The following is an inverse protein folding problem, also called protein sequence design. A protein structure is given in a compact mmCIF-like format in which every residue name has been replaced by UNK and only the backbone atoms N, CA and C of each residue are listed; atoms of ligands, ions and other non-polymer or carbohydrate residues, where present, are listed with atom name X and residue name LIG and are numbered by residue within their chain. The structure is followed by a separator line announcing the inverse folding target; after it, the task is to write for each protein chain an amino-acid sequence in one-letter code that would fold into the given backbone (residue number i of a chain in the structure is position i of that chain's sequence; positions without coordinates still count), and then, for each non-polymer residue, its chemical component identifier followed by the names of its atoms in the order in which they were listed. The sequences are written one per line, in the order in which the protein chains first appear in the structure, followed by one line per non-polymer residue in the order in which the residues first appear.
data_IF_810822428721
#
_entry.id   IF_810822428721
#
_cell.length_a   1.000
_cell.length_b   1.000
_cell.length_c   1.000
_cell.angle_alpha   90.00
_cell.angle_beta   90.00
_cell.angle_gamma   90.00
#
_symmetry.space_group_name_H-M   'P 1'
#
loop_
_entity.id
_entity.type
_entity.pdbx_description
1 polymer ?
#
# COMPACT_ATOMS: atom_id res chain seq x y z
N UNK A 1 10.04 10.09 -20.41
CA UNK A 1 9.47 9.09 -19.60
C UNK A 1 10.57 8.40 -18.50
N UNK A 2 11.15 7.06 -19.48
CA UNK A 2 11.79 5.51 -19.33
C UNK A 2 13.04 6.73 -18.99
N UNK A 3 14.11 7.73 -18.98
CA UNK A 3 14.98 8.09 -18.70
C UNK A 3 15.07 8.71 -17.33
N UNK A 4 14.08 8.86 -17.18
CA UNK A 4 13.74 9.98 -15.94
C UNK A 4 13.97 9.43 -14.99
N UNK A 5 13.26 7.78 -14.97
CA UNK A 5 12.58 6.99 -13.84
C UNK A 5 13.82 5.64 -13.66
N UNK A 6 14.69 5.74 -14.64
CA UNK A 6 15.12 4.37 -14.37
C UNK A 6 16.19 4.63 -13.43
N UNK A 7 17.04 5.17 -12.30
CA UNK A 7 16.71 5.15 -11.22
C UNK A 7 16.49 4.68 -10.35
N UNK A 8 15.20 5.42 -10.65
CA UNK A 8 14.19 4.81 -9.47
C UNK A 8 13.73 3.58 -9.41
N UNK A 9 13.66 3.16 -10.64
CA UNK A 9 13.28 1.47 -10.93
C UNK A 9 14.60 1.25 -9.69
N UNK A 10 15.66 1.17 -11.04
CA UNK A 10 16.83 0.44 -9.91
C UNK A 10 17.12 0.66 -8.22
N UNK A 11 16.89 2.05 -7.45
CA UNK A 11 16.67 2.12 -6.37
C UNK A 11 15.41 0.88 -5.78
N UNK A 12 14.34 0.79 -6.39
CA UNK A 12 12.80 -0.03 -6.04
C UNK A 12 13.66 -1.17 -6.00
N UNK A 13 14.32 -1.89 -7.39
CA UNK A 13 15.17 -3.53 -7.19
C UNK A 13 15.70 -3.42 -6.21
N UNK A 14 16.79 -2.50 -5.74
CA UNK A 14 17.60 -2.40 -4.85
C UNK A 14 17.02 -2.52 -3.20
N UNK A 15 15.87 -1.46 -2.72
CA UNK A 15 15.62 -0.94 -1.53
C UNK A 15 14.26 -1.58 -1.24
N UNK A 16 13.49 -2.38 -2.36
CA UNK A 16 12.33 -2.90 -1.90
C UNK A 16 11.10 -1.86 -2.44
N UNK A 17 11.33 -0.94 -2.25
CA UNK A 17 10.13 0.11 -2.08
C UNK A 17 10.96 1.61 -3.08
N UNK A 18 9.98 2.59 -3.42
CA UNK A 18 10.12 3.74 -4.20
C UNK A 18 9.83 5.15 -3.63
N UNK A 19 9.79 5.83 -3.32
CA UNK A 19 8.78 7.08 -2.77
C UNK A 19 8.47 8.29 -3.64
N UNK A 20 7.74 8.10 -4.75
CA UNK A 20 6.91 8.91 -5.58
C UNK A 20 6.16 10.02 -5.22
N UNK A 21 6.63 11.42 -5.87
CA UNK A 21 5.92 12.72 -5.16
C UNK A 21 5.20 13.03 -6.51
N UNK A 22 3.79 13.84 -6.15
CA UNK A 22 3.36 14.43 -6.79
C UNK A 22 2.73 13.68 -8.27
N UNK A 23 2.79 12.04 -7.96
CA UNK A 23 1.96 11.50 -8.98
C UNK A 23 0.64 12.00 -9.59
N UNK A 24 -0.38 12.20 -8.63
CA UNK A 24 -1.75 12.82 -8.61
C UNK A 24 -2.12 14.45 -8.32
N UNK A 25 -2.99 14.56 -9.23
CA UNK A 25 -3.57 16.00 -9.00
C UNK A 25 -4.10 16.24 -7.52
N UNK A 26 -4.23 17.40 -6.88
CA UNK A 26 -5.04 18.02 -5.76
C UNK A 26 -6.14 17.30 -5.95
N UNK A 27 -6.90 17.41 -6.65
CA UNK A 27 -8.31 17.43 -7.26
C UNK A 27 -8.65 15.53 -7.16
N UNK A 28 -8.05 15.28 -8.04
CA UNK A 28 -8.06 13.45 -7.84
C UNK A 28 -8.03 12.79 -5.74
N UNK A 29 -6.62 13.65 -5.51
CA UNK A 29 -6.95 13.41 -4.12
C UNK A 29 -7.86 13.64 -3.03
N UNK A 30 -8.58 15.28 -3.63
CA UNK A 30 -9.95 15.62 -2.89
C UNK A 30 -11.27 14.68 -3.74
N UNK A 31 -10.90 13.97 -4.42
CA UNK A 31 -12.04 13.16 -5.09
C UNK A 31 -11.76 11.67 -3.80
N UNK A 32 -10.63 11.38 -3.74
CA UNK A 32 -10.66 10.25 -2.60
C UNK A 32 -10.80 10.97 -1.35
N UNK A 33 -10.47 11.76 -1.01
CA UNK A 33 -11.19 11.88 0.82
C UNK A 33 -12.86 12.42 0.74
N UNK A 34 -12.78 13.02 -0.25
CA UNK A 34 -14.61 12.80 -0.40
C UNK A 34 -15.29 11.62 -0.50
N UNK A 35 -15.04 10.92 -1.37
CA UNK A 35 -14.79 9.26 -0.97
C UNK A 35 -15.29 8.89 0.30
N UNK A 36 -13.88 8.40 0.76
CA UNK A 36 -13.98 8.34 2.06
C UNK A 36 -14.99 8.75 3.11
N UNK A 37 -14.99 10.21 3.05
CA UNK A 37 -15.85 10.49 3.87
C UNK A 37 -17.46 10.21 3.84
N UNK A 38 -17.86 9.99 2.46
CA UNK A 38 -19.35 9.40 2.02
C UNK A 38 -19.29 7.96 2.56
N UNK A 39 -18.28 7.23 2.24
CA UNK A 39 -18.34 5.71 2.76
C UNK A 39 -18.84 5.38 4.13
N UNK A 40 -18.15 6.85 4.85
CA UNK A 40 -18.01 6.49 6.35
C UNK A 40 -19.12 7.50 7.01
N UNK A 41 -20.02 8.13 6.35
CA UNK A 41 -21.26 8.97 6.22
C UNK A 41 -22.61 7.62 6.63
N UNK A 42 -21.96 6.64 5.03
CA UNK A 42 -23.00 5.74 4.31
C UNK A 42 -23.37 4.63 5.24
N UNK A 43 -21.80 4.15 5.85
CA UNK A 43 -21.99 3.09 6.89
C UNK A 43 -21.23 3.43 8.38
N UNK A 44 -21.75 4.42 8.95
CA UNK A 44 -21.42 5.03 10.47
C UNK A 44 -21.46 3.87 11.29
N UNK A 45 -21.50 2.67 11.47
CA UNK A 45 -21.26 2.09 12.00
C UNK A 45 -19.92 0.90 11.46
N UNK A 46 -19.37 0.62 10.39
CA UNK A 46 -18.17 -0.07 9.97
C UNK A 46 -17.38 1.22 10.38
N UNK A 47 -16.40 0.38 11.35
CA UNK A 47 -14.67 1.48 11.75
C UNK A 47 -14.13 1.56 10.00
N UNK A 48 -13.58 2.62 9.77
CA UNK A 48 -12.94 3.36 8.86
C UNK A 48 -11.79 1.96 8.69
N UNK A 49 -10.66 1.08 9.67
CA UNK A 49 -10.16 -0.05 8.89
C UNK A 49 -10.80 -0.94 8.41
N UNK A 50 -12.29 -1.33 8.41
CA UNK A 50 -12.72 -2.08 8.06
C UNK A 50 -13.56 -1.84 6.99
N UNK A 51 -13.40 -0.56 6.41
CA UNK A 51 -14.44 -0.46 4.46
C UNK A 51 -13.71 -0.89 4.07
N UNK A 52 -12.64 -1.29 3.67
CA UNK A 52 -12.14 -2.70 2.57
C UNK A 52 -12.63 -4.35 2.48
N UNK A 53 -13.49 -4.95 3.51
CA UNK A 53 -13.74 -6.20 3.21
C UNK A 53 -15.05 -6.26 2.23
N UNK A 54 -15.77 -5.69 2.63
CA UNK A 54 -16.92 -5.72 1.80
C UNK A 54 -17.50 -4.48 0.94
N UNK A 55 -17.46 -3.44 1.37
CA UNK A 55 -17.55 -2.34 0.30
C UNK A 55 -17.25 -1.94 -0.51
N UNK A 56 -16.07 -2.00 -0.59
CA UNK A 56 -14.70 -1.88 -1.90
C UNK A 56 -15.07 -2.66 -3.18
N UNK A 57 -15.49 -4.02 -2.97
CA UNK A 57 -15.41 -4.93 -4.15
C UNK A 57 -16.48 -4.59 -5.27
N UNK A 58 -17.48 -3.75 -4.50
CA UNK A 58 -18.82 -3.31 -5.56
C UNK A 58 -18.88 -1.51 -5.41
N UNK A 59 -17.88 -0.95 -5.83
CA UNK A 59 -17.44 0.41 -5.43
C UNK A 59 -17.16 0.73 -6.31
N UNK A 60 -17.73 1.37 -7.36
CA UNK A 60 -16.72 1.57 -8.63
C UNK A 60 -15.87 3.07 -8.67
N UNK A 61 -15.70 3.70 -7.25
CA UNK A 61 -14.88 4.59 -7.14
C UNK A 61 -12.86 4.08 -7.40
N UNK A 62 -13.49 2.96 -6.50
CA UNK A 62 -11.73 2.61 -6.91
C UNK A 62 -11.17 1.89 -8.39
N UNK A 63 -12.53 1.75 -9.27
CA UNK A 63 -12.05 1.82 -10.32
C UNK A 63 -11.57 2.82 -11.33
N UNK A 64 -12.26 4.17 -11.20
CA UNK A 64 -11.91 5.51 -11.34
C UNK A 64 -10.61 5.82 -10.77
N UNK A 65 -10.16 5.59 -9.41
CA UNK A 65 -8.61 5.95 -9.14
C UNK A 65 -7.71 5.13 -10.19
N UNK A 66 -7.93 3.59 -10.11
CA UNK A 66 -6.65 2.80 -10.19
C UNK A 66 -6.59 2.79 -11.90
N UNK A 67 -7.66 3.43 -12.64
CA UNK A 67 -7.54 3.53 -14.37
C UNK A 67 -7.29 5.03 -14.64
N UNK A 68 -6.45 6.02 -13.60
CA UNK A 68 -6.31 6.93 -13.85
C UNK A 68 -3.94 6.93 -14.70
N UNK A 69 -4.40 7.26 -15.93
CA UNK A 69 -3.20 6.75 -16.70
C UNK A 69 -1.63 7.19 -15.85
N UNK A 70 -1.96 7.54 -15.02
CA UNK A 70 -0.60 8.13 -14.41
C UNK A 70 -0.15 6.95 -13.34
N UNK A 71 -1.08 6.49 -12.82
CA UNK A 71 -0.86 5.39 -11.95
C UNK A 71 -0.38 3.85 -12.90
N UNK A 72 -1.53 3.57 -13.52
CA UNK A 72 -0.67 3.07 -15.11
C UNK A 72 -0.01 2.96 -15.45
N UNK A 73 1.07 4.15 -15.79
CA UNK A 73 1.90 4.17 -16.24
C UNK A 73 3.54 3.88 -15.41
N UNK A 74 3.19 3.70 -13.94
CA UNK A 74 3.85 3.81 -12.86
C UNK A 74 3.52 2.28 -12.76
N UNK A 75 2.23 1.71 -12.74
CA UNK A 75 2.66 0.11 -12.66
C UNK A 75 3.17 -0.53 -13.54
N UNK A 76 2.75 -0.16 -14.84
CA UNK A 76 3.50 -0.40 -16.21
C UNK A 76 5.74 -0.30 -15.84
N UNK A 77 5.64 0.53 -15.44
CA UNK A 77 7.44 0.96 -15.47
C UNK A 77 8.16 0.02 -14.22
N UNK A 78 7.17 -0.28 -13.35
CA UNK A 78 7.53 -0.63 -11.99
C UNK A 78 7.55 -2.29 -12.37
N UNK A 79 6.54 -2.69 -13.29
CA UNK A 79 6.26 -4.11 -13.27
C UNK A 79 7.04 -4.50 -14.50
N UNK A 80 7.69 -3.66 -15.30
CA UNK A 80 8.16 -4.49 -16.52
C UNK A 80 9.24 -5.13 -16.03
N UNK A 81 10.19 -5.04 -15.06
CA UNK A 81 11.03 -5.93 -15.12
C UNK A 81 10.92 -7.77 -14.67
N UNK A 82 9.16 -7.48 -14.60
CA UNK A 82 8.53 -8.92 -14.06
C UNK A 82 7.77 -9.36 -14.91
N UNK A 83 7.16 -8.31 -16.22
CA UNK A 83 5.99 -8.81 -17.32
C UNK A 83 7.09 -9.76 -18.40
N UNK A 84 6.23 -10.49 -18.76
CA UNK A 84 6.66 -11.36 -20.18
C UNK A 84 6.44 -9.92 -21.21
N UNK A 85 7.24 -9.79 -22.57
CA UNK A 85 7.05 -9.62 -23.74
C UNK A 85 5.30 -9.33 -24.39
N UNK A 86 4.68 -8.24 -24.04
CA UNK A 86 3.77 -7.90 -23.98
C UNK A 86 2.70 -8.47 -22.94
N UNK A 87 3.51 -8.59 -21.80
CA UNK A 87 2.46 -8.97 -20.67
C UNK A 87 1.28 -8.02 -20.14
N UNK A 88 0.19 -8.48 -19.49
CA UNK A 88 -0.68 -7.52 -19.50
C UNK A 88 -0.71 -7.19 -17.75
N UNK A 89 -0.97 -6.02 -16.84
CA UNK A 89 -0.83 -5.85 -15.58
C UNK A 89 -2.65 -5.89 -15.47
N UNK A 90 -2.54 -6.97 -14.25
CA UNK A 90 -4.22 -6.60 -13.45
C UNK A 90 -4.03 -6.81 -11.86
N UNK A 91 -5.06 -5.74 -11.21
CA UNK A 91 -5.14 -5.54 -10.50
C UNK A 91 -6.21 -6.59 -9.70
N UNK A 92 -5.51 -7.50 -8.36
CA UNK A 92 -6.23 -8.18 -8.16
C UNK A 92 -6.57 -8.11 -6.48
N UNK A 93 -6.21 -7.07 -5.98
CA UNK A 93 -6.49 -6.55 -4.72
C UNK A 93 -6.30 -5.06 -4.77
N UNK A 94 -7.07 -4.49 -3.84
CA UNK A 94 -7.07 -2.84 -3.44
C UNK A 94 -7.29 -2.96 -1.46
N UNK A 95 -6.91 -1.71 -1.09
CA UNK A 95 -7.04 -2.02 0.39
C UNK A 95 -7.51 -0.41 0.99
N UNK A 96 -8.56 -0.04 1.62
CA UNK A 96 -8.22 1.41 2.14
C UNK A 96 -7.67 0.86 3.90
N UNK A 97 -6.34 1.86 4.08
CA UNK A 97 -6.02 1.52 4.87
C UNK A 97 -6.43 3.26 6.12
N UNK A 98 -7.52 3.05 6.85
CA UNK A 98 -7.75 4.00 7.68
C UNK A 98 -7.27 3.89 8.81
N UNK A 99 -7.08 5.05 9.66
CA UNK A 99 -6.57 4.99 11.34
C UNK A 99 -7.14 6.28 11.73
N UNK A 100 -8.34 5.95 12.31
CA UNK A 100 -8.90 6.73 13.10
C UNK A 100 -7.73 7.37 14.31
N UNK A 101 -8.36 8.84 14.71
CA UNK A 101 -7.82 9.29 15.62
C UNK A 101 -7.60 9.03 16.86
N UNK A 102 -6.37 7.81 17.55
CA UNK A 102 -6.35 7.67 19.14
C UNK A 102 -6.93 6.11 18.83
N UNK A 103 -7.73 5.89 18.07
CA UNK A 103 -8.41 4.38 18.55
C UNK A 103 -8.12 3.32 17.38
N UNK A 104 -7.21 4.15 16.49
CA UNK A 104 -6.56 3.36 15.21
C UNK A 104 -6.04 2.14 15.36
N UNK A 105 -6.34 0.83 14.73
CA UNK A 105 -5.44 -0.39 14.66
C UNK A 105 -4.00 -0.19 14.45
N UNK A 106 -3.16 -0.77 15.08
CA UNK A 106 -1.52 -1.21 14.40
C UNK A 106 -1.87 -1.88 13.26
N UNK A 107 -0.72 -2.04 12.51
CA UNK A 107 -0.60 -3.30 11.28
C UNK A 107 0.79 -3.54 12.18
N UNK A 108 0.52 -5.18 12.29
CA UNK A 108 2.16 -5.33 12.44
C UNK A 108 3.26 -5.97 11.42
N UNK A 109 4.03 -6.27 11.52
CA UNK A 109 5.00 -6.58 10.62
C UNK A 109 4.64 -7.53 9.72
N UNK A 110 5.22 -7.73 8.31
CA UNK A 110 4.26 -8.54 7.75
C UNK A 110 4.78 -8.59 6.47
N UNK A 111 4.85 -9.28 4.97
CA UNK A 111 5.12 -9.60 3.83
C UNK A 111 3.32 -9.60 3.05
N UNK A 112 3.56 -8.72 2.51
CA UNK A 112 1.88 -8.36 1.64
C UNK A 112 1.75 -10.38 0.95
N UNK A 113 2.86 -10.38 0.52
CA UNK A 113 2.78 -11.79 -0.53
C UNK A 113 2.54 -12.97 0.38
N UNK A 114 2.50 -13.41 1.57
CA UNK A 114 2.19 -14.27 2.88
C UNK A 114 1.20 -14.34 2.45
N UNK A 115 0.42 -13.54 2.88
CA UNK A 115 -1.12 -13.39 2.60
C UNK A 115 -1.74 -14.48 1.24
N UNK A 116 -0.94 -14.15 0.10
CA UNK A 116 -2.08 -14.62 -1.47
C UNK A 116 -0.83 -15.75 -1.78
N UNK A 117 -2.18 -16.37 -1.90
CA UNK A 117 -1.47 -18.04 -3.04
C UNK A 117 -1.03 -18.11 -4.20
N UNK A 118 -0.14 -16.87 -4.83
CA UNK A 118 0.10 -16.67 -5.91
C UNK A 118 1.77 -17.10 -6.39
N UNK A 119 1.59 -17.54 -7.66
CA UNK A 119 3.02 -18.07 -8.32
C UNK A 119 2.72 -18.07 -9.43
N UNK A 120 4.74 -17.02 -10.38
CA UNK A 120 5.17 -16.60 -9.27
C UNK A 120 4.57 -15.48 -8.52
N UNK A 121 5.04 -14.65 -7.56
CA UNK A 121 5.17 -13.56 -6.56
C UNK A 121 5.66 -12.48 -7.53
N UNK A 122 5.02 -12.21 -8.40
CA UNK A 122 4.79 -10.90 -9.35
C UNK A 122 3.88 -10.01 -8.91
N UNK A 123 4.01 -9.12 -8.03
CA UNK A 123 3.41 -8.33 -7.35
C UNK A 123 3.99 -7.12 -6.95
N UNK A 124 3.29 -6.08 -7.33
CA UNK A 124 3.80 -4.76 -6.55
C UNK A 124 2.47 -4.02 -6.15
N UNK A 125 3.10 -3.46 -5.07
CA UNK A 125 1.98 -2.41 -4.10
C UNK A 125 2.06 -1.40 -4.70
N UNK A 126 1.15 -0.46 -4.90
CA UNK A 126 1.01 1.35 -4.72
C UNK A 126 0.24 1.52 -3.79
N UNK A 127 0.75 2.34 -2.47
CA UNK A 127 0.50 2.92 -1.40
C UNK A 127 0.29 4.94 -1.95
N UNK A 128 -0.81 5.16 -1.44
CA UNK A 128 -0.94 6.19 -1.47
C UNK A 128 -1.49 7.60 -0.80
N UNK A 129 -1.10 8.04 -0.01
CA UNK A 129 -1.31 9.20 0.61
C UNK A 129 -2.62 10.05 0.68
N UNK A 130 -3.95 9.71 1.12
CA UNK A 130 -4.98 10.53 0.48
C UNK A 130 -4.91 11.60 2.05
N UNK A 131 -4.29 11.72 3.24
CA UNK A 131 -3.94 12.33 4.01
C UNK A 131 -2.78 12.46 4.50
N UNK A 132 -2.53 13.65 5.75
CA UNK A 132 -0.71 13.68 5.82
C UNK A 132 -0.82 12.34 6.55
N UNK A 133 0.44 11.84 6.43
CA UNK A 133 1.17 10.34 6.73
C UNK A 133 2.37 11.18 7.53
N UNK A 134 2.80 10.59 8.55
CA UNK A 134 3.91 11.15 9.62
C UNK A 134 3.87 9.84 10.88
N UNK A 135 4.80 9.88 11.38
CA UNK A 135 5.34 9.33 12.87
C UNK A 135 4.39 9.20 13.54
N UNK A 136 3.96 10.49 13.83
CA UNK A 136 2.69 11.06 14.92
C UNK A 136 1.34 10.27 14.66
N UNK A 137 0.91 9.90 13.63
CA UNK A 137 -0.48 9.65 13.22
C UNK A 137 0.04 7.87 12.19
N UNK A 138 1.23 7.10 12.26
CA UNK A 138 1.01 5.79 11.88
C UNK A 138 1.50 5.77 10.82
N UNK A 139 2.25 6.73 10.24
CA UNK A 139 2.79 6.25 8.56
C UNK A 139 3.14 4.89 8.26
N UNK A 140 3.25 4.63 6.95
CA UNK A 140 3.42 3.11 6.74
C UNK A 140 5.19 3.01 7.11
N UNK A 141 5.68 2.06 7.40
CA UNK A 141 7.21 1.73 7.73
C UNK A 141 7.40 0.37 6.89
N UNK A 142 8.82 1.03 6.34
CA UNK A 142 9.11 -0.32 4.89
C UNK A 142 10.62 -0.63 6.12
N UNK A 143 10.95 -2.33 6.14
CA UNK A 143 12.33 -2.81 5.70
C UNK A 143 13.04 -2.66 4.55
N UNK A 144 14.16 -2.03 4.42
CA UNK A 144 14.86 -1.55 3.29
C UNK A 144 15.54 -3.22 2.83
N UNK A 145 15.36 -3.44 1.36
CA UNK A 145 15.64 -4.86 0.91
C UNK A 145 15.53 -5.97 1.36
N UNK A 146 14.07 -5.93 2.41
CA UNK A 146 13.85 -7.22 3.00
C UNK A 146 13.03 -8.14 2.02
N UNK A 147 12.59 -7.25 0.69
CA UNK A 147 11.70 -8.17 -0.46
C UNK A 147 12.76 -9.07 -0.85
N UNK A 148 14.54 -9.16 -0.75
CA UNK A 148 14.57 -10.30 -0.88
C UNK A 148 15.07 -11.24 -0.29
N UNK A 149 14.26 -11.55 0.59
CA UNK A 149 14.39 -12.96 1.38
C UNK A 149 12.87 -13.23 0.96
N UNK A 150 12.69 -14.72 1.24
CA UNK A 150 11.64 -16.14 1.37
C UNK A 150 10.24 -15.41 1.96
N UNK A 151 9.66 -15.61 1.48
CA UNK A 151 8.14 -15.59 2.25
C UNK A 151 8.30 -15.85 3.11
N UNK A 152 8.15 -15.03 4.77
CA UNK A 152 7.97 -15.74 6.11
C UNK A 152 6.43 -16.39 6.08
N UNK A 153 5.96 -17.52 6.77
CA UNK A 153 4.83 -17.80 6.89
C UNK A 153 4.03 -16.83 8.17
N UNK A 154 2.92 -17.21 7.77
CA UNK A 154 2.06 -16.20 8.48
C UNK A 154 1.22 -16.62 9.74
N UNK A 155 1.46 -16.02 10.54
CA UNK A 155 1.64 -15.98 12.32
C UNK A 155 0.24 -15.20 12.84
N UNK A 156 -1.12 -15.99 12.80
CA UNK A 156 -2.07 -15.74 13.98
C UNK A 156 -1.86 -14.40 15.20
N UNK A 157 -2.13 -13.70 15.66
CA UNK A 157 -1.88 -13.09 16.46
C UNK A 157 -3.35 -12.18 17.00
N UNK A 158 -3.78 -12.66 17.90
CA UNK A 158 -5.35 -12.56 18.56
C UNK A 158 -5.13 -12.10 19.98
N UNK A 159 -3.48 -11.87 20.46
CA UNK A 159 -3.27 -10.99 21.50
C UNK A 159 -3.44 -9.84 21.54
N UNK A 160 -3.53 -9.14 20.45
CA UNK A 160 -3.26 -8.00 20.27
C UNK A 160 -4.27 -7.35 18.84
N UNK A 161 -4.82 -5.77 19.30
CA UNK A 161 -5.70 -5.80 18.34
C UNK A 161 -4.60 -4.69 17.37
N UNK A 162 -5.56 -5.39 16.13
CA UNK A 162 -4.43 -5.20 15.37
C UNK A 162 -5.32 -5.35 13.59
N UNK A 163 -5.03 -4.32 12.68
CA UNK A 163 -5.89 -4.49 11.23
C UNK A 163 -5.85 -6.05 10.38
N UNK A 164 -4.73 -6.49 10.38
CA UNK A 164 -4.92 -7.99 9.85
C UNK A 164 -4.94 -9.42 10.52
N UNK A 165 -4.82 -9.26 11.86
CA UNK A 165 -5.50 -10.11 12.62
C UNK A 165 -3.74 -11.21 12.75
N UNK A 166 -2.60 -11.05 12.19
CA UNK A 166 -1.86 -11.64 11.86
C UNK A 166 -0.39 -10.75 11.91
N UNK A 167 0.51 -11.57 11.82
CA UNK A 167 2.05 -10.99 11.18
C UNK A 167 3.05 -11.93 10.63
N UNK A 168 4.33 -11.80 10.27
CA UNK A 168 5.29 -12.31 9.48
C UNK A 168 6.65 -12.07 10.37
N UNK A 169 6.59 -11.10 10.96
CA UNK A 169 7.58 -11.22 12.03
C UNK A 169 7.45 -10.44 13.40
N UNK A 170 7.91 -10.37 14.20
CA UNK A 170 8.19 -9.85 15.15
C UNK A 170 9.27 -8.05 15.74
N UNK A 171 9.12 -7.81 15.94
CA UNK A 171 9.77 -6.50 16.29
C UNK A 171 11.28 -6.92 16.43
N UNK A 172 11.50 -8.02 17.18
CA UNK A 172 12.86 -8.26 17.50
C UNK A 172 13.63 -8.99 16.45
N UNK A 173 12.61 -9.49 15.35
CA UNK A 173 13.15 -10.23 14.23
C UNK A 173 13.77 -8.76 13.03
N UNK A 174 12.93 -7.45 13.22
CA UNK A 174 13.76 -6.53 12.52
C UNK A 174 15.10 -5.42 12.85
N UNK A 175 15.52 -5.93 11.59
CA UNK A 175 16.89 -4.69 11.60
C UNK A 175 16.25 -3.49 11.62
N UNK A 176 16.58 -2.95 12.88
CA UNK A 176 16.28 -1.27 13.10
C UNK A 176 16.51 -0.14 12.38
N UNK A 177 17.97 -1.03 11.90
CA UNK A 177 19.10 0.09 10.92
C UNK A 177 18.33 0.28 9.65
N UNK A 178 17.47 -0.56 9.26
CA UNK A 178 17.01 -0.51 7.95
C UNK A 178 15.24 -0.04 7.90
N UNK A 179 14.85 0.28 9.30
CA UNK A 179 13.56 0.68 9.14
C UNK A 179 13.71 2.37 8.07
N UNK A 180 12.51 2.52 7.74
CA UNK A 180 12.28 3.72 6.89
C UNK A 180 10.65 3.90 6.90
N UNK A 181 10.30 4.72 7.67
CA UNK A 181 9.44 5.81 7.72
C UNK A 181 9.04 6.60 6.50
N UNK A 182 7.48 6.56 6.11
CA UNK A 182 7.43 6.93 4.57
C UNK A 182 6.24 8.41 5.17
N UNK A 183 7.23 8.96 5.38
CA UNK A 183 6.34 10.38 5.74
C UNK A 183 5.63 11.03 3.91
N UNK A 184 4.64 11.21 4.31
CA UNK A 184 4.54 11.97 3.36
C UNK A 184 2.72 12.36 3.25
N UNK A 185 2.65 13.73 2.50
CA UNK A 185 1.57 15.09 2.03
C UNK A 185 0.43 14.17 1.36
N UNK A 186 -0.99 14.25 1.29
CA UNK A 186 -2.16 13.97 0.53
C UNK A 186 -1.08 14.25 -0.73
N UNK A 187 -1.54 13.00 -1.66
CA UNK A 187 -0.44 13.01 -3.55
C UNK A 187 0.44 12.92 -3.41
N UNK A 188 1.55 12.79 -2.13
CA UNK A 188 2.96 12.71 -1.74
C UNK A 188 3.47 14.25 -2.13
N UNK A 189 2.89 14.91 -2.09
CA UNK A 189 3.37 16.33 -1.95
C UNK A 189 4.98 16.46 -0.52
#
# INVERSE_FOLDING_TARGET
MADTYSHLVDQYQTDGFVVLRNVIDARLIEECRKHVEFLQSKFPSIPGEHLHHQIMRNDPFWVRLITDPRLLDLAALFGSPFLEPNGDIALFSSHHFCKPAKTGMKVLWHQDGSYWPLKPMNVLTMWLAIDDSDTENGCLRVVRGSHRGELSKLTDDVTVENVLGSYTHRDEDIDQEKIVDIVLKPGGR
#
